data_IF_226792517588
#
_entry.id   IF_226792517588
#
_cell.length_a   1.000
_cell.length_b   1.000
_cell.length_c   1.000
_cell.angle_alpha   90.00
_cell.angle_beta   90.00
_cell.angle_gamma   90.00
#
_symmetry.space_group_name_H-M   'P 1'
#
loop_
_entity.id
_entity.type
_entity.pdbx_description
1 polymer ?
#
# COMPACT_ATOMS: atom_id res chain seq x y z
N UNK A 1 -14.49 1.04 12.99
CA UNK A 1 -14.01 1.30 11.57
C UNK A 1 -13.64 -0.08 11.42
N UNK A 2 -14.11 -0.61 10.31
CA UNK A 2 -13.94 -1.69 9.65
C UNK A 2 -12.77 -2.72 8.66
N UNK A 3 -12.42 -3.60 8.86
CA UNK A 3 -11.16 -3.64 8.20
C UNK A 3 -10.95 -3.33 6.96
N UNK A 4 -12.07 -3.50 6.34
CA UNK A 4 -12.17 -2.92 5.15
C UNK A 4 -11.91 -1.65 4.43
N UNK A 5 -12.60 -0.76 5.71
CA UNK A 5 -12.85 0.59 5.39
C UNK A 5 -11.03 0.91 5.82
N UNK A 6 -10.62 0.95 7.04
CA UNK A 6 -9.01 0.77 7.15
C UNK A 6 -8.06 0.22 6.00
N UNK A 7 -8.56 -0.65 5.56
CA UNK A 7 -7.41 -0.60 3.73
C UNK A 7 -7.77 0.12 3.10
N UNK A 8 -9.02 0.37 2.87
CA UNK A 8 -9.50 1.77 1.48
C UNK A 8 -8.66 2.88 2.13
N UNK A 9 -8.92 2.92 3.30
CA UNK A 9 -8.21 4.26 3.69
C UNK A 9 -6.60 4.26 3.63
N UNK A 10 -5.83 3.11 3.83
CA UNK A 10 -4.67 2.97 3.35
C UNK A 10 -4.07 3.48 1.90
N UNK A 11 -5.01 2.76 1.04
CA UNK A 11 -4.87 2.78 -0.30
C UNK A 11 -5.17 3.97 -0.72
N UNK A 12 -5.84 4.94 -0.25
CA UNK A 12 -5.48 6.40 -0.70
C UNK A 12 -4.67 7.03 0.08
N UNK A 13 -4.05 6.63 0.76
CA UNK A 13 -2.41 7.56 1.37
C UNK A 13 -1.40 7.11 0.80
N UNK A 14 -1.60 5.46 0.20
CA UNK A 14 -0.90 5.10 -0.75
C UNK A 14 -0.44 5.72 -1.78
N UNK A 15 -1.72 6.00 -2.52
CA UNK A 15 -2.08 6.47 -4.00
C UNK A 15 -1.18 8.18 -3.78
N UNK A 16 -1.39 8.43 -2.71
CA UNK A 16 -0.46 10.06 -2.42
C UNK A 16 0.62 10.06 -2.16
N UNK A 17 0.98 9.21 -1.73
CA UNK A 17 2.39 8.34 -1.15
C UNK A 17 3.32 8.53 -2.50
N UNK A 18 2.70 7.74 -3.32
CA UNK A 18 3.18 7.50 -4.99
C UNK A 18 3.24 8.87 -5.67
N UNK A 19 2.12 9.33 -5.90
CA UNK A 19 2.25 11.33 -6.09
C UNK A 19 2.88 11.62 -5.88
N UNK A 20 3.63 11.90 -4.57
CA UNK A 20 4.88 12.65 -4.05
C UNK A 20 5.95 12.45 -4.47
N UNK A 21 6.35 10.47 -4.18
CA UNK A 21 7.44 10.06 -5.04
C UNK A 21 7.77 10.39 -6.54
N UNK A 22 6.64 9.84 -7.00
CA UNK A 22 6.45 10.68 -8.56
C UNK A 22 7.34 12.19 -9.18
N UNK A 23 6.83 12.85 -8.42
CA UNK A 23 7.02 14.45 -7.77
C UNK A 23 8.22 14.65 -7.91
N UNK A 24 8.98 13.81 -6.82
CA UNK A 24 10.51 13.74 -6.56
C UNK A 24 11.79 13.95 -7.47
N UNK A 25 12.34 14.92 -7.53
CA UNK A 25 13.95 14.79 -8.03
C UNK A 25 14.63 14.37 -8.56
N UNK A 26 13.73 12.98 -8.65
CA UNK A 26 15.16 11.28 -8.66
C UNK A 26 14.92 10.65 -9.82
N UNK A 27 15.53 9.86 -10.16
CA UNK A 27 15.59 9.25 -11.37
C UNK A 27 14.18 8.38 -11.36
N UNK A 28 13.97 8.15 -12.59
CA UNK A 28 13.12 7.51 -12.88
C UNK A 28 13.24 5.92 -12.64
N UNK A 29 14.45 5.22 -12.18
CA UNK A 29 14.65 3.51 -11.93
C UNK A 29 14.26 3.71 -10.41
N UNK A 30 14.85 4.89 -9.67
CA UNK A 30 14.93 4.79 -8.14
C UNK A 30 13.15 5.24 -7.53
N UNK A 31 12.64 5.99 -8.56
CA UNK A 31 11.12 6.20 -8.20
C UNK A 31 10.03 5.09 -8.13
N UNK A 32 10.81 4.03 -9.84
CA UNK A 32 9.76 3.27 -10.26
C UNK A 32 10.02 1.90 -8.54
N UNK A 33 10.86 1.91 -8.21
CA UNK A 33 11.91 1.06 -7.32
C UNK A 33 10.99 1.02 -5.74
N UNK A 34 10.60 2.40 -5.58
CA UNK A 34 9.97 2.79 -4.28
C UNK A 34 8.87 2.38 -4.36
N UNK A 35 7.86 3.27 -6.18
CA UNK A 35 6.77 2.60 -5.76
C UNK A 35 6.29 0.75 -6.05
N UNK A 36 6.87 0.52 -6.26
CA UNK A 36 6.95 -1.14 -6.32
C UNK A 36 7.06 -1.54 -4.70
N UNK A 37 8.01 -1.24 -4.06
CA UNK A 37 7.99 -1.43 -3.00
C UNK A 37 6.91 -1.11 -2.06
N UNK A 38 5.74 0.10 -2.33
CA UNK A 38 5.19 0.78 -1.71
C UNK A 38 3.92 0.08 -2.13
N UNK A 39 3.71 -0.81 -3.23
CA UNK A 39 2.70 -2.09 -3.72
C UNK A 39 2.88 -3.22 -2.78
N UNK A 40 4.04 -3.84 -2.94
CA UNK A 40 4.51 -4.92 -2.59
C UNK A 40 4.08 -4.89 -0.76
N UNK A 41 4.12 -3.75 -0.28
CA UNK A 41 3.73 -3.50 1.19
C UNK A 41 2.26 -3.92 1.13
N UNK A 42 1.38 -3.17 0.66
CA UNK A 42 0.18 -3.21 0.56
C UNK A 42 -0.28 -4.54 0.27
N UNK A 43 0.07 -5.29 -0.99
CA UNK A 43 -0.27 -6.61 -1.06
C UNK A 43 0.40 -7.64 0.22
N UNK A 44 1.01 -7.02 1.12
CA UNK A 44 1.57 -8.02 2.01
C UNK A 44 0.32 -7.95 3.26
N UNK A 45 0.03 -6.94 3.11
CA UNK A 45 -0.94 -6.23 4.54
C UNK A 45 -2.64 -6.79 3.99
N UNK A 46 -2.96 -6.73 2.59
CA UNK A 46 -3.92 -7.25 2.20
C UNK A 46 -3.97 -9.11 2.13
N UNK A 47 -2.93 -9.56 2.12
CA UNK A 47 -3.05 -11.10 2.13
C UNK A 47 -2.84 -11.52 3.87
N UNK A 48 -2.33 -10.75 5.03
CA UNK A 48 -2.31 -10.78 6.20
C UNK A 48 -3.88 -10.73 6.69
N UNK A 49 -4.82 -9.78 6.01
CA UNK A 49 -5.41 -9.10 6.55
C UNK A 49 -6.43 -10.33 6.16
N UNK A 50 -6.64 -10.66 4.98
CA UNK A 50 -7.30 -12.06 4.43
C UNK A 50 -7.44 -13.63 5.10
N UNK A 51 -6.08 -13.97 5.40
CA UNK A 51 -5.62 -14.97 6.78
C UNK A 51 -6.01 -15.20 7.54
N UNK A 52 -6.04 -13.60 8.09
CA UNK A 52 -6.87 -13.75 9.53
C UNK A 52 -8.50 -14.01 10.13
N UNK A 53 -9.20 -13.60 8.69
CA UNK A 53 -11.08 -13.41 9.55
C UNK A 53 -11.42 -14.51 9.76
N UNK A 54 -10.55 -16.16 9.61
CA UNK A 54 -11.07 -17.53 9.58
C UNK A 54 -10.80 -17.65 11.15
N UNK A 55 -10.04 -16.50 11.72
CA UNK A 55 -9.19 -17.42 13.22
C UNK A 55 -9.91 -15.91 14.17
N UNK A 56 -10.83 -15.34 13.04
CA UNK A 56 -11.35 -13.89 14.57
C UNK A 56 -12.79 -15.08 14.33
N UNK A 57 -13.29 -15.92 13.95
CA UNK A 57 -14.70 -16.07 14.09
C UNK A 57 -14.28 -17.30 15.00
#
# INVERSE_FOLDING_TARGET
>A
MSVQETLEAIDSKLDEVDALVMSMPLQDRVKRDLVKHIYTMYAELEEAVELRPADFN
#
